data_IF_549571030673
#
_entry.id   IF_549571030673
#
_cell.length_a   1.000
_cell.length_b   1.000
_cell.length_c   1.000
_cell.angle_alpha   90.00
_cell.angle_beta   90.00
_cell.angle_gamma   90.00
#
_symmetry.space_group_name_H-M   'P 1'
#
loop_
_entity.id
_entity.type
_entity.pdbx_description
1 polymer ?
#
# COMPACT_ATOMS: atom_id res chain seq x y z
N UNK A 1 -11.99 -12.83 11.20
CA UNK A 1 -10.92 -12.56 9.84
C UNK A 1 -9.24 -11.62 10.43
N UNK A 2 -8.49 -11.96 10.12
CA UNK A 2 -6.71 -11.15 10.76
C UNK A 2 -7.59 -9.55 9.82
N UNK A 3 -7.23 -8.54 10.44
CA UNK A 3 -6.59 -7.31 10.13
C UNK A 3 -5.95 -7.05 8.99
N UNK A 4 -6.60 -6.30 8.28
CA UNK A 4 -5.70 -6.25 6.77
C UNK A 4 -4.95 -5.11 6.70
N UNK A 5 -3.85 -4.32 6.43
CA UNK A 5 -3.34 -3.62 6.28
C UNK A 5 -3.57 -3.45 5.01
N UNK A 6 -3.25 -1.99 4.25
CA UNK A 6 -2.42 -1.32 3.42
C UNK A 6 -0.73 -1.44 3.01
N UNK A 7 -0.25 -1.61 2.18
CA UNK A 7 1.05 -1.37 1.39
C UNK A 7 1.20 -0.40 0.11
N UNK A 8 2.00 0.11 0.47
CA UNK A 8 2.17 1.10 -1.11
C UNK A 8 3.15 0.38 -1.79
N UNK A 9 3.42 0.05 -2.87
CA UNK A 9 4.77 -0.25 -3.57
C UNK A 9 4.93 1.04 -4.66
N UNK A 10 6.20 1.33 -3.58
CA UNK A 10 6.31 2.89 -3.93
C UNK A 10 7.14 2.60 -5.65
N UNK A 11 7.47 3.47 -6.48
CA UNK A 11 8.33 3.08 -7.71
C UNK A 11 9.92 3.70 -7.22
N UNK A 12 10.71 2.41 -8.10
CA UNK A 12 12.32 2.80 -7.38
C UNK A 12 12.38 4.08 -8.16
N UNK A 13 12.82 5.07 -7.04
CA UNK A 13 13.46 6.59 -7.68
C UNK A 13 14.27 6.31 -8.82
N UNK A 14 13.66 7.22 -10.00
CA UNK A 14 14.47 7.30 -10.99
C UNK A 14 15.43 8.16 -10.83
N UNK A 15 16.98 7.52 -10.52
CA UNK A 15 17.57 8.61 -10.24
C UNK A 15 17.99 8.99 -12.12
N UNK A 16 17.17 9.69 -12.59
CA UNK A 16 17.39 10.56 -14.19
C UNK A 16 18.39 12.07 -13.52
N UNK A 17 19.08 11.81 -13.47
CA UNK A 17 19.89 12.84 -13.57
C UNK A 17 19.71 13.47 -14.57
N UNK A 18 18.66 15.54 -15.10
CA UNK A 18 18.81 16.51 -15.16
C UNK A 18 17.16 16.94 -15.33
N UNK A 19 17.25 17.88 -14.26
CA UNK A 19 16.29 18.75 -14.75
C UNK A 19 16.00 19.64 -13.49
N UNK A 20 16.20 20.90 -12.78
CA UNK A 20 15.98 21.92 -12.12
C UNK A 20 14.67 22.02 -11.89
N UNK A 21 14.34 22.12 -10.50
CA UNK A 21 13.33 23.04 -9.77
C UNK A 21 12.18 22.47 -9.43
N UNK A 22 11.53 21.38 -8.50
CA UNK A 22 10.49 21.36 -7.98
C UNK A 22 11.15 20.91 -6.38
N UNK A 23 10.43 21.52 -5.34
CA UNK A 23 10.75 21.64 -3.92
C UNK A 23 10.37 20.15 -3.38
N UNK A 24 11.16 20.16 -2.59
CA UNK A 24 11.50 18.54 -2.09
C UNK A 24 10.24 17.87 -1.53
N UNK A 25 9.29 17.14 -1.71
CA UNK A 25 8.22 16.88 -1.35
C UNK A 25 9.03 15.32 -1.58
N UNK A 26 9.08 14.15 -0.40
CA UNK A 26 9.35 12.87 -0.43
C UNK A 26 8.17 12.06 -0.86
N UNK A 27 7.24 12.25 -2.31
CA UNK A 27 6.29 11.15 -3.11
C UNK A 27 7.17 10.70 -3.97
N UNK A 28 7.76 9.89 -3.42
CA UNK A 28 8.42 8.12 -3.87
C UNK A 28 6.65 8.12 -4.89
N UNK A 29 5.99 8.28 -6.01
CA UNK A 29 5.45 8.05 -6.29
C UNK A 29 4.94 6.66 -6.11
N UNK A 30 3.13 6.44 -5.34
CA UNK A 30 3.07 5.27 -5.52
C UNK A 30 2.48 4.49 -6.41
N UNK A 31 3.31 3.25 -6.74
CA UNK A 31 2.86 2.60 -8.25
C UNK A 31 1.56 2.03 -7.99
N UNK A 32 1.64 1.13 -7.10
CA UNK A 32 0.47 0.04 -6.44
C UNK A 32 -0.14 -0.43 -5.20
N UNK A 33 -0.96 -0.46 -5.04
CA UNK A 33 -1.46 -0.60 -3.54
C UNK A 33 -1.49 -1.61 -3.48
N UNK A 34 -1.33 -2.28 -2.46
CA UNK A 34 -1.57 -3.85 -2.12
C UNK A 34 -2.21 -3.91 -0.28
N UNK A 35 -3.11 -4.91 -0.58
CA UNK A 35 -3.57 -5.53 0.82
C UNK A 35 -2.78 -6.59 1.43
N UNK A 36 -2.45 -6.67 2.60
CA UNK A 36 -1.66 -7.16 3.33
C UNK A 36 -2.34 -8.03 4.84
N UNK A 37 -2.16 -9.03 4.85
CA UNK A 37 -2.38 -9.23 6.57
C UNK A 37 -1.94 -8.79 7.62
N UNK A 38 -2.31 -8.11 8.76
CA UNK A 38 -1.08 -7.81 9.89
C UNK A 38 -0.51 -8.61 10.42
N UNK A 39 0.70 -8.74 10.74
CA UNK A 39 1.24 -9.90 11.73
C UNK A 39 1.18 -10.44 12.79
N UNK A 40 1.11 -11.33 13.12
CA UNK A 40 0.53 -12.27 13.91
C UNK A 40 1.22 -11.34 15.22
N UNK A 41 0.24 -10.98 16.43
CA UNK A 41 0.83 -10.33 17.46
C UNK A 41 0.77 -9.03 17.27
N UNK A 42 0.46 -8.62 16.07
CA UNK A 42 1.31 -6.73 16.07
C UNK A 42 -0.03 -6.34 14.77
N UNK A 43 -1.09 -5.80 15.31
CA UNK A 43 -2.07 -5.38 14.23
C UNK A 43 -2.00 -4.44 13.76
N UNK A 44 -0.82 -3.52 13.59
CA UNK A 44 -0.39 -2.11 12.80
C UNK A 44 0.92 -2.90 11.85
N UNK A 45 1.35 -3.79 12.22
CA UNK A 45 2.72 -4.06 11.18
C UNK A 45 2.01 -5.31 10.01
N UNK A 46 2.56 -4.97 8.87
CA UNK A 46 2.17 -6.12 7.80
C UNK A 46 2.73 -7.19 8.20
N UNK A 47 2.26 -8.76 8.01
CA UNK A 47 3.39 -9.76 7.68
C UNK A 47 3.76 -9.84 6.67
N UNK A 48 4.40 -10.74 6.10
CA UNK A 48 5.65 -10.79 5.17
C UNK A 48 5.26 -10.73 3.75
N UNK A 49 4.27 -11.26 3.75
CA UNK A 49 3.44 -11.31 2.11
C UNK A 49 1.99 -10.57 2.00
N UNK A 50 2.15 -9.62 0.84
CA UNK A 50 1.22 -9.26 0.77
C UNK A 50 -0.19 -10.06 -0.02
N UNK A 51 -1.41 -10.04 -0.08
CA UNK A 51 -2.07 -10.70 -0.62
C UNK A 51 -2.62 -11.81 -1.62
N UNK A 52 -1.69 -10.46 -2.67
CA UNK A 52 -1.57 -11.31 -3.79
C UNK A 52 0.46 -11.30 -4.09
N UNK A 53 0.63 -12.11 -3.06
CA UNK A 53 1.81 -12.95 -2.82
C UNK A 53 3.56 -12.00 -2.88
N UNK A 54 3.38 -10.87 -3.32
CA UNK A 54 4.28 -10.05 -3.56
C UNK A 54 4.83 -9.85 -1.86
N UNK A 55 5.60 -9.35 -1.44
CA UNK A 55 7.22 -9.35 -0.31
C UNK A 55 6.82 -7.39 0.07
N UNK A 56 5.92 -7.72 1.59
CA UNK A 56 6.03 -6.42 2.19
C UNK A 56 7.39 -5.33 2.22
N UNK A 57 8.39 -6.44 1.97
CA UNK A 57 9.77 -5.59 3.28
C UNK A 57 10.10 -4.65 2.30
N UNK A 58 9.65 -4.11 1.24
CA UNK A 58 9.92 -2.99 0.42
C UNK A 58 9.48 -1.98 0.18
N UNK A 59 8.10 -2.09 0.80
CA UNK A 59 6.73 -1.54 0.43
C UNK A 59 6.60 -0.59 1.62
N UNK A 60 6.29 0.59 1.59
CA UNK A 60 5.79 1.49 2.55
C UNK A 60 4.44 1.23 3.39
N UNK A 61 4.56 1.70 4.58
CA UNK A 61 2.89 1.20 5.07
C UNK A 61 2.48 2.98 5.41
N UNK A 62 1.33 3.09 5.11
CA UNK A 62 0.66 4.08 5.56
C UNK A 62 0.36 4.09 6.66
N UNK A 63 -0.22 5.25 7.31
CA UNK A 63 -0.44 5.67 8.84
C UNK A 63 -1.93 5.36 8.64
N UNK A 64 -2.80 5.15 7.21
CA UNK A 64 -3.84 5.53 7.04
C UNK A 64 -4.26 3.54 7.23
N UNK A 65 -5.31 3.53 8.52
CA UNK A 65 -5.96 2.36 9.25
C UNK A 65 -7.28 1.72 7.89
N UNK A 66 -7.43 0.75 7.33
CA UNK A 66 -8.73 0.65 6.67
C UNK A 66 -10.01 0.05 7.72
N UNK A 67 -9.29 -0.59 9.32
CA UNK A 67 -10.62 -0.67 10.60
C UNK A 67 -11.02 0.73 10.55
N UNK A 68 -10.17 1.73 10.52
CA UNK A 68 -11.02 2.91 10.60
C UNK A 68 -12.40 3.90 10.12
N UNK A 69 -11.94 2.80 8.71
CA UNK A 69 -12.89 3.50 7.31
C UNK A 69 -13.83 2.05 7.30
N UNK A 70 -14.16 1.57 8.30
CA UNK A 70 -15.43 0.11 8.03
C UNK A 70 -16.27 0.01 7.17
N UNK A 71 -16.55 1.36 6.31
CA UNK A 71 -17.64 1.20 5.74
C UNK A 71 -17.20 2.18 4.41
N UNK A 72 -16.14 1.46 4.04
CA UNK A 72 -15.81 1.95 2.31
C UNK A 72 -14.56 1.37 2.06
N UNK A 73 -14.23 1.37 0.78
CA UNK A 73 -13.34 0.78 0.17
C UNK A 73 -11.72 0.27 0.96
N UNK A 74 -11.27 -0.82 1.01
CA UNK A 74 -10.30 -0.72 1.56
C UNK A 74 -9.00 0.23 1.11
N UNK A 75 -9.06 0.80 0.36
CA UNK A 75 -8.35 1.65 0.01
C UNK A 75 -8.54 2.83 -0.04
N UNK A 76 -7.72 3.99 -0.10
CA UNK A 76 -8.19 5.58 -0.35
C UNK A 76 -8.71 5.66 -1.74
N UNK A 77 -9.45 6.41 -2.01
CA UNK A 77 -10.14 6.73 -3.54
C UNK A 77 -9.03 7.63 -4.34
N UNK A 78 -8.10 8.36 -3.91
CA UNK A 78 -7.06 8.88 -4.30
C UNK A 78 -5.87 8.05 -5.16
N UNK A 79 -5.68 6.22 -4.73
CA UNK A 79 -5.28 5.75 -5.20
C UNK A 79 -6.54 4.41 -6.02
N UNK A 80 -7.32 4.57 -6.00
CA UNK A 80 -8.13 3.72 -6.97
C UNK A 80 -7.63 3.04 -7.92
N UNK A 81 -6.85 4.12 -8.71
CA UNK A 81 -6.45 3.51 -10.12
C UNK A 81 -5.29 2.59 -9.95
N UNK A 82 -4.59 2.49 -8.99
CA UNK A 82 -3.48 2.53 -8.30
C UNK A 82 -3.63 0.49 -7.76
N UNK A 83 -5.17 0.19 -7.19
CA UNK A 83 -4.81 -0.85 -6.81
C UNK A 83 -4.71 -2.41 -7.50
N UNK A 84 -3.98 -3.28 -6.70
CA UNK A 84 -3.99 -4.38 -7.56
C UNK A 84 -4.92 -5.14 -7.18
N UNK A 85 -5.60 -5.74 -8.80
CA UNK A 85 -6.87 -6.25 -8.74
C UNK A 85 -6.58 -7.39 -8.10
N UNK A 86 -5.62 -8.21 -8.05
CA UNK A 86 -5.61 -9.65 -7.46
C UNK A 86 -5.52 -9.25 -5.84
N UNK A 87 -5.51 -8.13 -5.19
CA UNK A 87 -5.85 -7.99 -3.60
C UNK A 87 -7.06 -7.55 -3.96
N UNK A 88 -7.48 -6.78 -4.55
CA UNK A 88 -9.04 -6.39 -4.53
C UNK A 88 -10.14 -7.42 -4.74
N UNK A 89 -9.83 -8.32 -5.81
CA UNK A 89 -10.46 -9.62 -6.01
C UNK A 89 -10.27 -10.70 -4.63
N UNK A 90 -9.49 -10.53 -3.87
CA UNK A 90 -9.52 -11.60 -2.69
C UNK A 90 -10.49 -10.22 -1.37
N UNK A 91 -9.88 -9.04 -1.51
CA UNK A 91 -10.74 -8.39 -0.53
C UNK A 91 -12.05 -8.46 -0.70
N UNK A 92 -13.30 -8.62 -2.03
CA UNK A 92 -14.11 -8.76 -2.56
C UNK A 92 -14.77 -9.79 -2.55
N UNK A 93 -14.19 -10.93 -1.58
CA UNK A 93 -15.11 -12.28 -1.34
C UNK A 93 -14.73 -12.51 0.12
#
# INVERSE_FOLDING_TARGET
MGEVLIVYELDKAVTTRDSPRVPRGTDRAVRRVHAAPAAPGTPTATGPRTLCGKDTFAMETPSWKPSEHSEGPWYPEEYASAVCPDCDAVMET
#
